data_IF_990856799365
#
_entry.id   IF_990856799365
#
_cell.length_a   1.000
_cell.length_b   1.000
_cell.length_c   1.000
_cell.angle_alpha   90.00
_cell.angle_beta   90.00
_cell.angle_gamma   90.00
#
_symmetry.space_group_name_H-M   'P 1'
#
loop_
_entity.id
_entity.type
_entity.pdbx_description
1 polymer ?
#
# COMPACT_ATOMS: atom_id res chain seq x y z
N UNK A 1 -35.19 -0.02 -39.42
CA UNK A 1 -33.80 -0.47 -38.51
C UNK A 1 -32.96 -0.19 -38.14
N UNK A 2 -32.66 -0.09 -36.73
CA UNK A 2 -31.90 0.38 -36.10
C UNK A 2 -30.61 -0.35 -36.07
N UNK A 3 -29.58 0.07 -36.69
CA UNK A 3 -28.37 -0.33 -36.94
C UNK A 3 -27.75 -0.87 -35.07
N UNK A 4 -27.54 -1.77 -34.70
CA UNK A 4 -27.04 -2.34 -33.65
C UNK A 4 -25.58 -1.66 -33.62
N UNK A 5 -24.95 -0.73 -32.81
CA UNK A 5 -23.75 -0.41 -32.81
C UNK A 5 -23.15 -2.15 -32.23
N UNK A 6 -22.22 -2.47 -32.39
CA UNK A 6 -21.75 -3.53 -32.37
C UNK A 6 -20.24 -2.29 -31.18
N UNK A 7 -20.41 -3.22 -29.96
CA UNK A 7 -19.50 -2.45 -28.38
C UNK A 7 -17.99 -2.61 -29.22
N UNK A 8 -17.37 -1.93 -28.88
CA UNK A 8 -15.66 -2.24 -29.69
C UNK A 8 -15.28 -3.25 -28.52
N UNK A 9 -15.09 -4.14 -29.48
CA UNK A 9 -14.19 -5.08 -28.83
C UNK A 9 -12.69 -4.60 -27.82
N UNK A 10 -13.04 -4.72 -26.82
CA UNK A 10 -11.49 -4.44 -25.63
C UNK A 10 -10.86 -5.04 -26.11
N UNK A 11 -9.88 -4.39 -26.39
CA UNK A 11 -8.35 -5.15 -27.01
C UNK A 11 -7.52 -5.14 -25.97
N UNK A 12 -6.90 -6.71 -26.26
CA UNK A 12 -6.18 -7.01 -24.70
C UNK A 12 -5.34 -6.42 -24.68
N UNK A 13 -4.60 -4.92 -25.05
CA UNK A 13 -3.38 -3.99 -25.02
C UNK A 13 -3.66 -4.04 -23.27
N UNK A 14 -2.18 -5.18 -22.38
CA UNK A 14 -2.26 -4.82 -20.96
C UNK A 14 -2.03 -3.38 -20.67
N UNK A 15 -2.75 -2.15 -20.32
CA UNK A 15 -2.76 -1.03 -19.88
C UNK A 15 -0.98 -1.15 -18.65
N UNK A 16 -0.63 -0.38 -19.85
CA UNK A 16 1.26 -0.16 -18.93
C UNK A 16 0.59 0.67 -17.39
N UNK A 17 1.83 -0.14 -16.37
CA UNK A 17 1.48 0.54 -15.26
C UNK A 17 1.57 1.90 -15.31
N UNK A 18 1.00 2.61 -14.40
CA UNK A 18 1.30 4.01 -14.27
C UNK A 18 2.91 4.53 -13.28
N UNK A 19 3.52 4.65 -14.16
CA UNK A 19 4.67 4.93 -13.25
C UNK A 19 5.76 4.17 -12.51
N UNK A 20 6.53 4.44 -12.23
CA UNK A 20 7.79 2.97 -11.23
C UNK A 20 7.17 1.83 -10.68
N UNK A 21 7.09 0.71 -10.49
CA UNK A 21 6.70 -0.04 -9.75
C UNK A 21 6.86 0.15 -7.67
N UNK A 22 6.03 0.22 -7.34
CA UNK A 22 5.63 0.88 -5.66
C UNK A 22 6.89 0.20 -4.82
N UNK A 23 7.36 0.28 -4.13
CA UNK A 23 8.52 0.22 -3.18
C UNK A 23 7.63 -0.65 -1.45
N UNK A 24 8.39 -1.58 -1.52
CA UNK A 24 7.50 -2.50 -0.47
C UNK A 24 8.12 -2.58 0.88
N UNK A 25 7.93 -2.36 2.05
CA UNK A 25 8.55 -1.59 2.91
C UNK A 25 8.06 -2.88 4.22
N UNK A 26 9.63 -3.85 4.86
CA UNK A 26 9.08 -4.68 5.41
C UNK A 26 8.48 -4.40 6.95
N UNK A 27 7.30 -4.92 7.50
CA UNK A 27 6.88 -4.76 8.75
C UNK A 27 6.55 -6.15 9.19
N UNK A 28 6.76 -6.11 10.53
CA UNK A 28 6.63 -7.06 12.09
C UNK A 28 5.71 -6.59 13.03
N UNK A 29 4.68 -7.83 12.82
CA UNK A 29 4.06 -7.77 13.83
C UNK A 29 4.50 -8.17 15.12
N UNK A 30 5.01 -7.03 16.19
CA UNK A 30 5.33 -7.29 17.61
C UNK A 30 4.32 -8.80 18.70
N UNK A 31 3.46 -8.72 17.94
CA UNK A 31 2.51 -9.81 18.80
C UNK A 31 2.84 -11.77 18.29
N UNK A 32 2.36 -11.45 16.97
CA UNK A 32 2.38 -13.13 16.87
C UNK A 32 3.79 -13.13 16.09
N UNK A 33 4.55 -12.30 15.54
CA UNK A 33 5.51 -12.53 14.84
C UNK A 33 5.64 -12.54 13.36
N UNK A 34 4.10 -12.42 12.66
CA UNK A 34 4.04 -11.97 11.19
C UNK A 34 4.61 -11.22 10.81
N UNK A 35 5.39 -11.43 9.71
CA UNK A 35 6.59 -10.51 8.64
C UNK A 35 5.62 -10.26 7.49
N UNK A 36 5.28 -9.38 6.96
CA UNK A 36 4.39 -8.33 5.67
C UNK A 36 5.56 -7.83 4.84
N UNK A 37 5.43 -7.31 3.73
CA UNK A 37 5.57 -6.63 2.65
C UNK A 37 4.58 -5.46 2.94
N UNK A 38 4.75 -4.35 2.78
CA UNK A 38 3.81 -3.45 2.86
C UNK A 38 3.91 -2.38 1.28
N UNK A 39 2.83 -2.84 0.76
CA UNK A 39 2.99 -1.74 -0.93
C UNK A 39 3.06 -0.12 0.06
N UNK A 40 4.09 0.77 -0.80
CA UNK A 40 4.13 2.07 -0.64
C UNK A 40 3.24 2.99 -0.56
N UNK A 41 2.00 2.96 -1.35
CA UNK A 41 0.91 3.71 -0.94
C UNK A 41 -0.19 3.17 -0.08
N UNK A 42 0.18 2.77 1.05
CA UNK A 42 -0.30 2.50 2.21
C UNK A 42 0.80 3.57 2.97
N UNK A 43 1.51 2.99 2.84
CA UNK A 43 2.89 3.94 3.81
C UNK A 43 2.10 5.33 3.69
N UNK A 44 2.47 5.98 1.87
CA UNK A 44 1.91 7.76 1.77
C UNK A 44 0.56 8.00 2.75
N UNK A 45 -0.43 6.99 2.60
CA UNK A 45 -1.34 7.70 2.73
C UNK A 45 -1.21 7.56 4.53
N UNK A 46 -0.63 6.62 5.23
CA UNK A 46 -0.44 7.15 6.63
C UNK A 46 0.19 8.12 6.75
N UNK A 47 1.40 8.71 6.00
CA UNK A 47 2.14 9.91 6.35
C UNK A 47 1.53 11.01 5.71
N UNK A 48 0.68 11.00 5.02
CA UNK A 48 -0.48 11.98 4.46
C UNK A 48 -1.48 12.39 5.63
N UNK A 49 -1.91 11.03 6.36
CA UNK A 49 -2.70 11.12 7.96
C UNK A 49 -1.75 12.00 8.73
N UNK A 50 -0.97 11.31 9.11
CA UNK A 50 0.21 12.12 10.32
C UNK A 50 0.26 13.28 9.73
N UNK A 51 0.59 13.79 8.61
CA UNK A 51 0.46 15.23 8.50
C UNK A 51 -0.26 16.37 8.62
N UNK A 52 -1.71 15.52 8.00
CA UNK A 52 -2.86 16.29 8.27
C UNK A 52 -3.39 16.32 9.66
N UNK A 53 -2.92 15.47 10.74
CA UNK A 53 -3.29 15.13 12.04
C UNK A 53 -2.43 16.30 12.91
N UNK A 54 -0.87 16.77 12.26
CA UNK A 54 -0.01 17.52 12.73
C UNK A 54 0.83 16.43 13.93
N UNK A 55 1.14 15.22 13.27
CA UNK A 55 1.66 14.27 14.14
C UNK A 55 2.99 13.36 13.48
N UNK A 56 3.14 14.14 12.49
CA UNK A 56 4.36 13.62 10.89
C UNK A 56 5.42 14.21 11.75
N UNK A 57 6.54 13.81 12.26
CA UNK A 57 8.40 13.74 12.06
C UNK A 57 9.12 13.29 10.94
N UNK A 58 10.13 13.71 11.05
CA UNK A 58 11.29 13.38 9.62
C UNK A 58 11.22 11.82 10.05
N UNK A 59 11.13 10.73 9.32
CA UNK A 59 11.75 9.38 9.29
C UNK A 59 10.17 8.84 9.85
N UNK A 60 9.34 9.43 10.26
CA UNK A 60 8.20 8.26 10.87
C UNK A 60 7.68 7.82 9.61
N UNK A 61 7.33 6.26 10.42
CA UNK A 61 6.92 5.45 9.37
C UNK A 61 5.68 5.20 9.99
N UNK A 62 4.43 4.95 9.37
CA UNK A 62 3.10 4.49 9.63
C UNK A 62 3.01 3.24 10.49
N UNK A 63 1.79 2.86 11.27
CA UNK A 63 1.71 2.03 12.33
C UNK A 63 0.31 1.25 11.55
N UNK A 64 0.98 -0.25 11.17
CA UNK A 64 -0.09 -0.83 10.14
C UNK A 64 -0.57 -2.23 10.90
N UNK A 65 -2.17 -2.41 10.38
CA UNK A 65 -3.05 -3.67 11.43
C UNK A 65 -2.46 -4.73 10.76
N UNK A 66 -2.10 -6.10 11.61
CA UNK A 66 -2.06 -7.24 11.65
C UNK A 66 -3.50 -8.25 11.06
N UNK A 67 -3.12 -8.70 9.84
CA UNK A 67 -4.34 -9.26 9.36
C UNK A 67 -4.39 -10.62 10.30
N UNK A 68 -3.16 -11.29 11.30
CA UNK A 68 -3.29 -12.59 12.01
C UNK A 68 -3.64 -12.07 13.68
N UNK A 69 -3.74 -10.71 13.95
CA UNK A 69 -3.85 -10.30 15.93
C UNK A 69 -5.46 -9.34 15.16
N UNK A 70 -6.25 -9.12 14.32
CA UNK A 70 -7.51 -8.55 14.24
C UNK A 70 -6.85 -7.31 14.24
N UNK A 71 -6.17 -6.60 13.83
CA UNK A 71 -5.52 -5.32 13.52
C UNK A 71 -4.45 -4.66 14.53
N UNK A 72 -4.11 -5.52 15.05
CA UNK A 72 -2.46 -4.67 16.31
C UNK A 72 -2.10 -4.37 15.15
N UNK A 73 -1.12 -3.67 15.93
CA UNK A 73 -0.21 -2.97 15.21
C UNK A 73 1.29 -3.67 14.84
N UNK A 74 1.64 -3.67 13.53
CA UNK A 74 3.13 -3.57 13.32
C UNK A 74 3.91 -2.80 12.95
N UNK A 75 5.09 -2.81 13.52
CA UNK A 75 5.78 -2.15 13.18
C UNK A 75 6.94 -1.90 12.48
N UNK A 76 7.17 -1.04 11.40
CA UNK A 76 8.50 -1.00 10.21
C UNK A 76 9.56 -1.67 10.26
N UNK A 77 10.03 -2.46 10.10
CA UNK A 77 11.38 -3.28 10.43
C UNK A 77 12.64 -2.57 9.04
N UNK A 78 13.27 -1.88 10.28
CA UNK A 78 14.87 -1.08 9.10
C UNK A 78 15.52 -2.13 8.53
N UNK A 79 15.73 -1.96 7.66
CA UNK A 79 16.68 -2.92 6.89
C UNK A 79 18.22 -2.34 7.14
N UNK A 80 18.79 -3.11 7.56
CA UNK A 80 20.05 -2.33 7.89
C UNK A 80 20.81 -3.05 6.31
N UNK A 81 21.60 -1.70 5.83
CA UNK A 81 22.06 -1.94 4.12
C UNK A 81 23.49 -2.49 4.50
#
# INVERSE_FOLDING_TARGET
MRQREEAPQAREDLDEPCGPSPIEYPYRCPVCGTELLVNEAIIDAGIGMAKFQNDYYPGFMPKVGCPGCNGDTMEYVKQDE
#
